data_IF_959206518704
#
_entry.id   IF_959206518704
#
_cell.length_a   1.000
_cell.length_b   1.000
_cell.length_c   1.000
_cell.angle_alpha   90.00
_cell.angle_beta   90.00
_cell.angle_gamma   90.00
#
_symmetry.space_group_name_H-M   'P 1'
#
loop_
_entity.id
_entity.type
_entity.pdbx_description
1 polymer ?
#
# COMPACT_ATOMS: atom_id res chain seq x y z
N UNK A 1 -11.38 -18.38 26.70
CA UNK A 1 -12.38 -17.19 26.33
C UNK A 1 -11.60 -16.30 25.32
N UNK A 2 -12.20 -16.33 23.99
CA UNK A 2 -11.83 -16.47 22.92
C UNK A 2 -12.11 -14.45 23.25
N UNK A 3 -11.64 -13.51 23.25
CA UNK A 3 -11.82 -11.88 22.99
C UNK A 3 -11.80 -11.64 21.75
N UNK A 4 -13.39 -11.80 21.32
CA UNK A 4 -13.99 -11.07 20.28
C UNK A 4 -13.32 -9.95 20.16
N UNK A 5 -12.19 -9.28 19.40
CA UNK A 5 -11.89 -8.01 19.17
C UNK A 5 -13.12 -7.09 18.30
N UNK A 6 -13.44 -6.17 19.14
CA UNK A 6 -15.14 -5.32 18.04
C UNK A 6 -14.22 -4.36 17.06
N UNK A 7 -14.58 -4.96 15.96
CA UNK A 7 -14.28 -4.50 14.90
C UNK A 7 -15.13 -3.01 14.80
N UNK A 8 -14.35 -2.03 15.26
CA UNK A 8 -15.00 -0.32 15.05
C UNK A 8 -15.22 -0.15 13.71
N UNK A 9 -16.01 0.52 13.09
CA UNK A 9 -16.35 1.21 11.55
C UNK A 9 -15.25 1.76 11.08
N UNK A 10 -15.50 1.05 10.01
CA UNK A 10 -14.27 1.36 8.92
C UNK A 10 -13.65 2.51 8.42
N UNK A 11 -14.86 3.85 9.03
CA UNK A 11 -14.79 5.19 8.77
C UNK A 11 -13.25 5.77 9.36
N UNK A 12 -13.39 5.38 10.84
CA UNK A 12 -12.35 5.91 11.91
C UNK A 12 -10.93 5.43 11.82
N UNK A 13 -10.80 4.15 10.86
CA UNK A 13 -9.72 4.04 10.04
C UNK A 13 -9.06 4.60 9.16
N UNK A 14 -10.09 5.16 7.93
CA UNK A 14 -9.39 6.09 7.42
C UNK A 14 -9.27 7.26 8.19
N UNK A 15 -9.43 7.75 9.13
CA UNK A 15 -9.18 9.38 9.77
C UNK A 15 -7.59 9.01 10.19
N UNK A 16 -7.27 7.12 10.99
CA UNK A 16 -6.51 7.16 11.93
C UNK A 16 -5.20 7.02 10.71
N UNK A 17 -5.77 6.45 9.03
CA UNK A 17 -4.93 6.59 7.96
C UNK A 17 -3.94 7.66 7.26
N UNK A 18 -5.31 8.81 7.52
CA UNK A 18 -4.81 9.89 6.94
C UNK A 18 -4.03 10.87 7.95
N UNK A 19 -4.26 11.09 9.14
CA UNK A 19 -3.56 11.52 10.39
C UNK A 19 -2.08 10.47 10.01
N UNK A 20 -2.16 9.25 9.84
CA UNK A 20 -0.40 8.71 9.86
C UNK A 20 -0.08 9.43 8.59
N UNK A 21 -0.55 9.32 7.71
CA UNK A 21 0.21 9.62 6.12
C UNK A 21 0.85 11.46 6.61
N UNK A 22 -0.26 11.96 7.54
CA UNK A 22 -0.17 13.50 7.26
C UNK A 22 1.08 13.59 8.30
N UNK A 23 1.16 12.95 9.14
CA UNK A 23 2.24 12.96 10.31
C UNK A 23 3.45 12.81 9.74
N UNK A 24 3.29 11.40 8.54
CA UNK A 24 4.62 11.44 7.58
C UNK A 24 5.29 12.05 7.18
N UNK A 25 4.03 13.05 6.20
CA UNK A 25 4.62 14.15 5.51
C UNK A 25 5.21 15.22 6.25
N UNK A 26 4.57 15.60 7.34
CA UNK A 26 5.31 16.40 8.22
C UNK A 26 6.40 16.15 8.43
N UNK A 27 6.48 15.30 9.33
CA UNK A 27 8.00 14.16 9.61
C UNK A 27 8.80 14.40 8.85
N UNK A 28 8.40 14.47 7.80
CA UNK A 28 9.20 14.35 6.66
C UNK A 28 10.13 15.86 6.19
N UNK A 29 9.00 16.53 6.50
CA UNK A 29 8.74 18.35 5.76
C UNK A 29 9.91 18.62 7.12
N UNK A 30 9.68 18.39 8.05
CA UNK A 30 10.84 18.76 9.31
C UNK A 30 11.59 18.23 9.57
N UNK A 31 12.36 17.10 9.37
CA UNK A 31 13.40 16.22 8.72
C UNK A 31 14.51 17.07 7.88
N UNK A 32 13.46 16.86 6.49
CA UNK A 32 14.16 17.76 5.52
C UNK A 32 15.07 19.45 5.77
N UNK A 33 13.55 20.04 6.42
CA UNK A 33 14.00 21.11 7.31
C UNK A 33 15.26 21.31 7.83
N UNK A 34 14.93 20.36 8.99
CA UNK A 34 16.13 20.19 10.30
C UNK A 34 17.87 19.80 9.43
N UNK A 35 17.58 18.80 8.52
CA UNK A 35 19.03 18.56 8.02
C UNK A 35 19.19 19.11 6.83
N UNK A 36 18.61 20.50 6.46
CA UNK A 36 19.27 21.80 5.61
C UNK A 36 19.63 22.99 6.68
N UNK A 37 19.23 23.00 7.82
CA UNK A 37 19.43 23.90 9.32
C UNK A 37 20.82 23.63 9.33
N UNK A 38 20.64 22.30 9.85
CA UNK A 38 21.97 21.07 10.82
C UNK A 38 23.37 22.02 10.25
N UNK A 39 23.27 22.38 8.62
CA UNK A 39 24.76 22.21 8.17
C UNK A 39 25.81 21.01 8.00
N UNK A 40 26.33 21.20 7.20
CA UNK A 40 27.48 20.06 6.93
C UNK A 40 28.04 19.52 8.28
N UNK A 41 27.74 18.90 8.84
CA UNK A 41 28.52 18.14 9.93
C UNK A 41 28.66 18.08 11.17
N UNK A 42 27.79 18.65 11.65
CA UNK A 42 28.14 19.05 13.24
C UNK A 42 26.50 18.70 14.60
N UNK A 43 25.71 18.10 13.75
CA UNK A 43 24.71 17.49 15.21
C UNK A 43 24.51 16.04 15.25
N UNK A 44 25.49 15.47 15.70
CA UNK A 44 25.01 14.19 15.82
C UNK A 44 23.76 14.10 16.77
N UNK A 45 23.25 14.72 17.33
CA UNK A 45 21.75 14.52 17.69
C UNK A 45 21.08 14.75 16.71
N UNK A 46 20.93 15.42 15.99
CA UNK A 46 19.79 15.65 14.52
C UNK A 46 20.15 14.39 13.73
N UNK A 47 21.33 13.65 13.71
CA UNK A 47 21.20 12.15 12.34
C UNK A 47 20.44 11.22 13.58
N UNK A 48 20.98 11.21 15.18
CA UNK A 48 20.28 10.38 15.57
C UNK A 48 18.55 10.09 15.54
N UNK A 49 18.26 11.79 15.49
CA UNK A 49 16.43 12.11 15.69
C UNK A 49 16.11 11.88 14.62
N UNK A 50 16.19 11.89 13.53
CA UNK A 50 16.17 11.69 12.63
C UNK A 50 16.06 10.05 11.89
N UNK A 51 17.43 9.29 12.16
CA UNK A 51 17.16 7.45 12.86
C UNK A 51 16.45 7.06 13.30
N UNK A 52 15.77 7.94 14.60
CA UNK A 52 14.46 7.49 15.50
C UNK A 52 13.18 7.63 15.00
N UNK A 53 12.96 8.69 13.95
CA UNK A 53 11.88 9.28 13.75
C UNK A 53 11.59 8.68 12.64
N UNK A 54 12.73 8.07 11.37
CA UNK A 54 12.64 7.11 10.36
C UNK A 54 12.03 6.13 10.76
N UNK A 55 12.89 5.42 12.35
CA UNK A 55 12.73 3.89 12.88
C UNK A 55 10.57 4.05 13.13
N UNK A 56 10.57 5.13 14.07
CA UNK A 56 9.22 5.30 14.05
C UNK A 56 8.19 4.98 12.88
N UNK A 57 8.35 5.70 11.90
CA UNK A 57 7.56 5.98 10.69
C UNK A 57 7.48 4.76 10.07
N UNK A 58 8.92 3.63 9.66
CA UNK A 58 8.76 2.69 8.91
C UNK A 58 7.91 2.06 9.08
N UNK A 59 7.11 1.46 9.98
CA UNK A 59 6.22 0.24 10.26
C UNK A 59 4.68 1.00 9.16
N UNK A 60 4.60 2.25 9.29
CA UNK A 60 3.46 2.81 8.69
C UNK A 60 3.78 3.31 7.05
N UNK A 61 5.17 3.48 6.87
CA UNK A 61 5.72 2.79 5.85
C UNK A 61 5.32 1.95 5.05
N UNK A 62 6.05 1.21 5.53
CA UNK A 62 5.64 -0.58 4.98
C UNK A 62 4.40 -0.87 5.01
N UNK A 63 3.21 -0.86 5.92
CA UNK A 63 1.78 -0.87 5.66
C UNK A 63 0.88 -0.02 4.41
N UNK A 64 1.65 1.17 4.62
CA UNK A 64 0.99 1.77 3.02
C UNK A 64 1.74 1.55 1.90
N UNK A 65 2.79 0.92 1.88
CA UNK A 65 3.37 0.18 0.51
C UNK A 65 2.39 -0.95 0.35
N UNK A 66 2.55 -1.81 1.21
CA UNK A 66 1.62 -3.45 1.16
C UNK A 66 0.33 -2.80 0.80
N UNK A 67 -0.61 -1.68 0.87
CA UNK A 67 -1.92 -1.76 1.15
C UNK A 67 -2.11 -0.72 -0.36
N UNK A 68 -1.35 -0.39 -1.03
CA UNK A 68 -0.81 0.29 -2.45
C UNK A 68 -0.93 -0.56 -3.16
N UNK A 69 -0.09 -1.99 -2.45
CA UNK A 69 0.04 -3.44 -3.21
C UNK A 69 -0.93 -3.97 -3.71
N UNK A 70 -1.79 -3.90 -2.64
CA UNK A 70 -3.28 -4.73 -2.53
C UNK A 70 -3.88 -3.64 -3.50
N UNK A 71 -4.38 -2.57 -3.57
CA UNK A 71 -4.93 -1.76 -4.34
C UNK A 71 -4.85 -2.15 -5.62
N UNK A 72 -3.22 -2.10 -6.57
CA UNK A 72 -3.02 -2.25 -7.64
C UNK A 72 -3.13 -3.70 -8.39
N UNK A 73 -2.82 -4.55 -7.29
CA UNK A 73 -3.35 -5.81 -7.49
C UNK A 73 -5.25 -6.24 -7.84
N UNK A 74 -6.16 -5.62 -7.12
CA UNK A 74 -7.24 -5.47 -7.83
C UNK A 74 -7.74 -4.84 -8.55
N UNK A 75 -7.23 -3.46 -8.94
CA UNK A 75 -7.21 -3.01 -10.13
C UNK A 75 -6.84 -3.49 -11.58
N UNK A 76 -5.59 -4.45 -11.39
CA UNK A 76 -5.23 -5.20 -12.74
C UNK A 76 -6.50 -6.24 -12.66
N UNK A 77 -6.64 -6.68 -11.54
CA UNK A 77 -7.86 -8.12 -11.38
C UNK A 77 -8.97 -7.26 -12.17
N UNK A 78 -9.47 -6.41 -12.02
CA UNK A 78 -10.73 -5.99 -12.56
C UNK A 78 -10.47 -5.35 -13.68
N UNK A 79 -9.50 -4.72 -14.07
CA UNK A 79 -9.27 -4.08 -15.38
C UNK A 79 -8.81 -6.03 -16.17
N UNK A 80 -8.28 -6.59 -16.22
CA UNK A 80 -8.34 -8.28 -16.81
C UNK A 80 -9.62 -9.10 -16.89
N UNK A 81 -10.57 -8.45 -15.78
CA UNK A 81 -11.92 -8.88 -15.93
C UNK A 81 -12.63 -8.39 -16.77
N UNK A 82 -13.06 -7.36 -16.58
CA UNK A 82 -13.53 -5.87 -17.36
C UNK A 82 -13.17 -6.16 -18.81
N UNK A 83 -12.02 -6.62 -19.65
CA UNK A 83 -11.35 -6.67 -20.68
C UNK A 83 -11.66 -8.43 -21.08
N UNK A 84 -11.72 -8.94 -20.58
CA UNK A 84 -11.85 -10.50 -20.65
C UNK A 84 -13.17 -11.20 -20.81
N UNK A 85 -14.18 -10.95 -19.48
CA UNK A 85 -15.40 -10.91 -19.97
C UNK A 85 -16.30 -11.05 -20.89
N UNK A 86 -16.41 -9.54 -21.32
CA UNK A 86 -16.80 -9.42 -22.93
C UNK A 86 -16.37 -10.09 -24.16
N UNK A 87 -14.56 -10.48 -23.80
CA UNK A 87 -14.56 -10.95 -24.72
C UNK A 87 -14.77 -12.82 -24.72
N UNK A 88 -14.67 -13.09 -23.79
CA UNK A 88 -15.55 -14.62 -23.75
C UNK A 88 -16.75 -14.85 -23.84
N UNK A 89 -17.42 -13.53 -23.70
CA UNK A 89 -18.82 -13.80 -23.74
C UNK A 89 -19.67 -13.28 -24.96
N UNK A 90 -18.69 -12.69 -26.18
CA UNK A 90 -18.97 -12.45 -27.20
C UNK A 90 -18.15 -13.21 -28.96
N UNK A 91 -16.94 -14.05 -27.87
CA UNK A 91 -16.32 -14.94 -28.98
C UNK A 91 -15.79 -15.71 -28.04
N UNK A 92 -17.11 -17.40 -29.33
CA UNK A 92 -16.90 -18.42 -29.09
C UNK A 92 -15.00 -19.28 -29.71
N UNK A 93 -14.65 -18.51 -30.17
CA UNK A 93 -13.31 -18.89 -30.49
C UNK A 93 -11.93 -18.80 -28.88
N UNK A 94 -12.02 -17.78 -28.36
CA UNK A 94 -11.68 -17.42 -26.74
C UNK A 94 -11.87 -17.67 -25.99
N UNK A 95 -13.63 -18.32 -25.97
CA UNK A 95 -13.76 -19.13 -24.68
C UNK A 95 -13.07 -20.41 -24.66
N UNK A 96 -13.30 -21.32 -26.15
CA UNK A 96 -12.47 -22.24 -26.54
C UNK A 96 -10.92 -21.95 -26.19
N UNK A 97 -10.36 -21.78 -26.73
CA UNK A 97 -8.81 -21.10 -26.32
C UNK A 97 -8.63 -21.12 -24.76
N UNK A 98 -9.60 -20.34 -24.20
CA UNK A 98 -9.52 -19.85 -22.45
C UNK A 98 -9.50 -21.44 -21.71
N UNK A 99 -10.62 -22.62 -22.07
CA UNK A 99 -10.89 -23.48 -21.59
C UNK A 99 -9.87 -24.59 -21.74
N UNK A 100 -9.37 -24.31 -23.19
CA UNK A 100 -7.96 -25.22 -23.29
C UNK A 100 -6.74 -24.67 -22.73
N UNK A 101 -6.40 -23.23 -22.09
CA UNK A 101 -5.64 -22.87 -21.28
C UNK A 101 -5.61 -23.12 -20.21
N UNK A 102 -7.09 -23.57 -18.96
CA UNK A 102 -7.29 -23.90 -18.13
C UNK A 102 -6.89 -25.64 -17.54
N UNK A 103 -7.46 -25.77 -18.89
CA UNK A 103 -7.25 -27.43 -18.94
C UNK A 103 -5.85 -27.87 -18.71
N UNK A 104 -4.60 -27.06 -19.04
CA UNK A 104 -3.17 -27.63 -19.12
C UNK A 104 -2.78 -26.52 -17.78
N UNK A 105 -3.48 -25.64 -17.73
CA UNK A 105 -2.58 -25.09 -16.01
C UNK A 105 -2.61 -25.99 -15.15
N UNK A 106 -3.58 -26.92 -15.22
CA UNK A 106 -4.46 -27.95 -14.03
C UNK A 106 -3.87 -29.13 -14.58
N UNK A 107 -3.01 -29.56 -15.28
CA UNK A 107 -2.36 -30.86 -15.70
C UNK A 107 -1.08 -30.67 -15.09
#
# INVERSE_FOLDING_TARGET
MVTHRSTRPSWLAWDNYFVGVGGLVLGLCFGTCSALIAGPGRNLAAIVLVVLATLCVLPALLRAVAELSVWVRLAVLALGFALLLPAIALSPDVRDWAAERWERAWK
#
